data_IF_344866679647
#
_entry.id   IF_344866679647
#
_cell.length_a   1.000
_cell.length_b   1.000
_cell.length_c   1.000
_cell.angle_alpha   90.00
_cell.angle_beta   90.00
_cell.angle_gamma   90.00
#
_symmetry.space_group_name_H-M   'P 1'
#
loop_
_entity.id
_entity.type
_entity.pdbx_description
1 polymer ?
#
# COMPACT_ATOMS: atom_id res chain seq x y z
N UNK A 1 3.42 10.00 -34.55
CA UNK A 1 4.81 9.08 -34.46
C UNK A 1 4.22 7.66 -33.83
N UNK A 2 3.29 6.87 -34.43
CA UNK A 2 2.56 5.98 -34.02
C UNK A 2 2.79 4.75 -34.80
N UNK A 3 3.73 4.93 -36.31
CA UNK A 3 3.80 3.77 -36.95
C UNK A 3 5.09 3.08 -36.91
N UNK A 4 6.18 2.97 -35.39
CA UNK A 4 6.91 2.40 -35.06
C UNK A 4 6.62 0.82 -34.08
N UNK A 5 5.79 1.15 -33.60
CA UNK A 5 5.00 0.20 -32.52
C UNK A 5 4.20 -1.10 -33.36
N UNK A 6 3.76 -0.62 -34.17
CA UNK A 6 2.74 -1.72 -35.39
C UNK A 6 3.85 -2.29 -35.83
N UNK A 7 4.89 -1.55 -36.56
CA UNK A 7 6.02 -2.52 -37.14
C UNK A 7 6.85 -3.31 -36.54
N UNK A 8 7.29 -3.02 -35.62
CA UNK A 8 7.54 -4.15 -34.30
C UNK A 8 6.68 -5.24 -33.63
N UNK A 9 5.21 -5.14 -33.47
CA UNK A 9 4.36 -6.09 -33.12
C UNK A 9 4.35 -7.19 -34.03
N UNK A 10 4.54 -6.60 -35.59
CA UNK A 10 3.91 -7.71 -36.38
C UNK A 10 5.43 -8.74 -36.78
N UNK A 11 6.75 -8.32 -36.33
CA UNK A 11 7.65 -9.01 -36.26
C UNK A 11 8.14 -10.23 -34.98
N UNK A 12 6.70 -9.78 -34.42
CA UNK A 12 6.73 -11.18 -33.11
C UNK A 12 6.01 -12.34 -33.51
N UNK A 13 6.84 -13.04 -34.22
CA UNK A 13 6.32 -14.47 -34.82
C UNK A 13 6.80 -15.21 -33.09
N UNK A 14 5.37 -15.92 -32.71
CA UNK A 14 5.71 -16.92 -31.07
C UNK A 14 6.14 -18.20 -32.00
N UNK A 15 7.51 -18.78 -32.07
CA UNK A 15 7.97 -20.16 -32.74
C UNK A 15 7.56 -21.02 -31.93
N UNK A 16 7.66 -22.31 -32.83
CA UNK A 16 6.74 -23.35 -32.37
C UNK A 16 7.78 -23.89 -30.80
N UNK A 17 9.02 -23.34 -30.76
CA UNK A 17 9.69 -23.31 -30.07
C UNK A 17 9.20 -22.62 -28.80
N UNK A 18 8.92 -21.92 -28.51
CA UNK A 18 8.31 -20.84 -27.55
C UNK A 18 7.27 -21.45 -27.18
N UNK A 19 6.13 -21.96 -28.03
CA UNK A 19 5.20 -22.84 -27.45
C UNK A 19 5.54 -24.12 -26.63
N UNK A 20 6.21 -24.39 -27.50
CA UNK A 20 6.87 -25.79 -26.26
C UNK A 20 7.26 -26.03 -24.98
N UNK A 21 7.90 -24.57 -24.81
CA UNK A 21 8.49 -24.10 -23.45
C UNK A 21 7.44 -23.60 -22.71
N UNK A 22 6.04 -23.02 -22.77
CA UNK A 22 5.16 -22.55 -22.08
C UNK A 22 3.81 -23.82 -21.54
N UNK A 23 3.73 -24.64 -22.87
CA UNK A 23 2.52 -25.71 -22.91
C UNK A 23 3.00 -26.46 -21.49
N UNK A 24 4.18 -27.24 -21.10
CA UNK A 24 4.32 -28.27 -20.49
C UNK A 24 4.07 -27.58 -18.66
N UNK A 25 3.76 -26.43 -18.59
CA UNK A 25 3.72 -25.74 -17.55
C UNK A 25 2.34 -25.29 -17.11
N UNK A 26 1.23 -24.77 -18.13
CA UNK A 26 0.48 -24.69 -18.11
C UNK A 26 -0.68 -26.43 -17.88
N UNK A 27 0.03 -27.13 -18.65
CA UNK A 27 -0.82 -28.56 -18.27
C UNK A 27 -0.61 -29.71 -17.91
N UNK A 28 0.36 -28.79 -16.46
CA UNK A 28 0.54 -29.97 -15.32
C UNK A 28 -0.10 -29.80 -14.36
N UNK A 29 -1.55 -30.23 -14.16
CA UNK A 29 -2.00 -30.72 -13.65
C UNK A 29 -2.85 -31.69 -13.57
N UNK A 30 -1.96 -32.87 -13.57
CA UNK A 30 -2.15 -34.24 -13.05
C UNK A 30 -3.66 -34.60 -12.76
N UNK A 31 -4.53 -34.81 -13.27
CA UNK A 31 -5.79 -35.55 -12.53
C UNK A 31 -5.44 -37.08 -11.51
N UNK A 32 -5.11 -36.70 -10.43
CA UNK A 32 -4.98 -37.45 -9.61
C UNK A 32 -6.22 -38.47 -9.00
N UNK A 33 -5.86 -39.58 -9.74
CA UNK A 33 -7.11 -40.67 -9.67
C UNK A 33 -8.00 -40.79 -8.09
N UNK A 34 -9.00 -40.81 -7.68
CA UNK A 34 -8.98 -40.83 -6.10
C UNK A 34 -8.93 -41.90 -5.49
N UNK A 35 -8.07 -42.03 -4.35
CA UNK A 35 -8.35 -43.85 -3.82
C UNK A 35 -9.11 -44.19 -3.20
N UNK A 36 -10.16 -44.95 -2.84
CA UNK A 36 -11.22 -45.21 -2.31
C UNK A 36 -11.11 -45.18 -1.21
N UNK A 37 -9.45 -45.44 -0.39
CA UNK A 37 -9.27 -45.50 0.77
C UNK A 37 -9.28 -44.41 1.89
N UNK A 38 -9.61 -43.20 1.11
CA UNK A 38 -9.89 -41.72 1.63
C UNK A 38 -11.23 -41.61 2.26
N UNK A 39 -12.53 -42.24 1.45
CA UNK A 39 -13.31 -41.96 2.46
C UNK A 39 -13.62 -42.73 3.23
N UNK A 40 -13.35 -43.75 3.74
CA UNK A 40 -13.37 -44.73 5.35
C UNK A 40 -13.10 -43.43 6.34
N UNK A 41 -11.77 -42.57 6.54
CA UNK A 41 -11.08 -41.58 7.44
C UNK A 41 -11.77 -40.56 7.40
N UNK A 42 -12.52 -40.18 6.35
CA UNK A 42 -13.86 -38.70 6.58
C UNK A 42 -15.22 -39.17 7.10
N UNK A 43 -15.76 -40.53 7.13
CA UNK A 43 -16.51 -41.17 7.59
C UNK A 43 -16.33 -40.87 9.15
N UNK A 44 -15.48 -41.35 9.92
CA UNK A 44 -15.23 -41.56 11.52
C UNK A 44 -14.81 -40.24 12.04
N UNK A 45 -14.49 -39.09 11.21
CA UNK A 45 -14.36 -38.14 11.69
C UNK A 45 -15.87 -37.09 11.30
N UNK A 46 -16.71 -37.43 10.80
CA UNK A 46 -18.27 -37.13 11.24
C UNK A 46 -18.77 -37.66 12.38
N UNK A 47 -18.51 -38.53 12.58
CA UNK A 47 -19.06 -39.31 13.85
C UNK A 47 -18.88 -38.90 15.24
N UNK A 48 -17.36 -38.44 15.27
CA UNK A 48 -16.65 -37.69 16.60
C UNK A 48 -17.45 -36.16 16.42
N UNK A 49 -17.59 -35.62 15.44
CA UNK A 49 -17.99 -34.07 15.07
C UNK A 49 -19.45 -33.87 15.61
N UNK A 50 -20.27 -35.31 15.69
CA UNK A 50 -22.06 -35.23 15.56
C UNK A 50 -21.98 -35.34 17.15
N UNK A 51 -21.39 -36.71 17.94
CA UNK A 51 -21.32 -36.73 18.93
C UNK A 51 -20.59 -35.92 20.02
N UNK A 52 -19.86 -35.00 19.64
CA UNK A 52 -19.51 -33.86 20.73
C UNK A 52 -20.28 -33.13 20.52
N UNK A 53 -21.73 -32.82 19.17
CA UNK A 53 -22.64 -31.29 19.50
C UNK A 53 -23.64 -31.87 20.25
N UNK A 54 -23.54 -33.15 21.17
CA UNK A 54 -24.64 -33.17 21.87
C UNK A 54 -24.46 -33.42 23.29
N UNK A 55 -23.15 -33.23 23.94
CA UNK A 55 -22.84 -32.73 24.64
C UNK A 55 -22.08 -31.76 25.54
N UNK A 56 -22.38 -30.83 24.84
CA UNK A 56 -21.81 -29.35 25.30
C UNK A 56 -22.89 -28.34 26.02
N UNK A 57 -23.50 -28.95 27.19
CA UNK A 57 -24.78 -27.68 27.59
C UNK A 57 -24.16 -26.42 27.79
N UNK A 58 -24.22 -25.49 27.28
CA UNK A 58 -24.19 -24.04 28.24
C UNK A 58 -23.04 -23.77 28.91
N UNK A 59 -21.89 -23.35 28.47
CA UNK A 59 -20.85 -23.10 29.27
C UNK A 59 -20.48 -21.25 27.57
N UNK A 60 -20.82 -21.41 26.89
CA UNK A 60 -20.42 -19.81 26.25
C UNK A 60 -22.09 -18.50 25.96
N UNK A 61 -22.16 -18.48 27.11
CA UNK A 61 -22.93 -16.94 27.27
C UNK A 61 -21.96 -16.39 27.23
N UNK A 62 -20.77 -15.94 26.73
CA UNK A 62 -19.96 -14.43 26.84
C UNK A 62 -20.58 -13.75 26.07
N UNK A 63 -20.54 -12.73 26.00
CA UNK A 63 -20.10 -11.13 25.56
C UNK A 63 -20.72 -11.36 23.83
N UNK A 64 -21.70 -10.27 23.09
CA UNK A 64 -21.36 -10.56 22.26
C UNK A 64 -20.39 -8.95 21.40
N UNK A 65 -19.05 -8.96 21.56
CA UNK A 65 -18.51 -8.03 20.88
C UNK A 65 -16.86 -7.95 21.09
N UNK A 66 -16.36 -8.78 20.64
CA UNK A 66 -15.18 -8.64 20.23
C UNK A 66 -14.77 -8.31 18.75
N UNK A 67 -15.06 -7.12 18.28
CA UNK A 67 -14.82 -6.47 16.38
C UNK A 67 -13.53 -7.42 16.40
N UNK A 68 -12.83 -8.80 15.53
CA UNK A 68 -12.21 -9.16 15.28
C UNK A 68 -11.59 -8.09 14.56
N UNK A 69 -10.39 -7.92 14.79
CA UNK A 69 -9.27 -6.87 13.96
C UNK A 69 -9.46 -7.19 12.39
N UNK A 70 -9.71 -6.19 11.47
CA UNK A 70 -10.19 -6.25 10.19
C UNK A 70 -9.02 -6.72 9.36
N UNK A 71 -9.28 -8.16 9.03
CA UNK A 71 -7.93 -8.79 8.35
C UNK A 71 -7.58 -8.23 7.51
N UNK A 72 -6.36 -7.18 7.35
CA UNK A 72 -6.20 -6.26 6.04
C UNK A 72 -6.16 -7.28 5.00
N UNK A 73 -7.38 -6.54 3.71
CA UNK A 73 -7.09 -7.17 2.50
C UNK A 73 -5.86 -6.98 2.07
N UNK A 74 -4.96 -7.91 1.89
CA UNK A 74 -4.00 -8.59 1.63
C UNK A 74 -3.90 -7.95 -0.22
N UNK A 75 -3.64 -7.20 -0.80
CA UNK A 75 -3.92 -6.91 -2.27
C UNK A 75 -2.51 -7.66 -3.29
N UNK A 76 -3.17 -8.77 -3.89
CA UNK A 76 -1.63 -9.52 -4.90
C UNK A 76 -1.25 -8.43 -5.64
N UNK A 77 -0.52 -7.67 -5.07
CA UNK A 77 0.12 -6.28 -6.01
C UNK A 77 1.02 -5.63 -4.66
N UNK A 78 1.47 -6.42 -3.33
CA UNK A 78 2.51 -6.07 -2.48
C UNK A 78 1.68 -5.12 -1.89
N UNK A 79 0.60 -4.33 -2.37
CA UNK A 79 0.30 -3.61 -1.03
C UNK A 79 -0.74 -4.15 -0.04
N UNK A 80 -0.37 -3.45 1.07
CA UNK A 80 -1.29 -4.35 2.13
C UNK A 80 -2.11 -2.75 3.48
N UNK A 81 -3.17 -2.85 3.19
CA UNK A 81 -3.82 -1.76 3.84
C UNK A 81 -3.89 -2.37 5.02
N UNK A 82 -3.50 -1.21 6.60
CA UNK A 82 -3.25 -1.55 8.53
C UNK A 82 -4.20 -0.86 8.73
N UNK A 83 -4.30 -0.83 9.68
CA UNK A 83 -5.57 0.12 10.76
C UNK A 83 -4.74 1.45 11.13
N UNK A 84 -3.49 1.86 11.25
CA UNK A 84 -3.21 2.84 11.96
C UNK A 84 -1.95 3.12 12.19
N UNK A 85 -0.93 3.98 12.36
CA UNK A 85 0.14 4.64 12.09
C UNK A 85 1.50 3.35 12.78
N UNK A 86 0.98 2.69 13.87
CA UNK A 86 2.00 1.56 14.57
C UNK A 86 1.72 0.21 13.31
N UNK A 87 0.18 -0.33 13.29
CA UNK A 87 0.47 -1.34 12.29
C UNK A 87 1.10 -1.26 10.86
N UNK A 88 1.02 -0.02 10.50
CA UNK A 88 2.09 0.52 9.54
C UNK A 88 3.66 0.95 9.78
N UNK A 89 3.87 1.16 11.02
CA UNK A 89 5.62 1.07 11.16
C UNK A 89 5.83 -0.08 11.61
N UNK A 90 5.19 -1.30 12.01
CA UNK A 90 5.42 -2.70 12.18
C UNK A 90 5.40 -3.60 10.71
N UNK A 91 4.53 -3.19 9.66
CA UNK A 91 4.68 -3.83 8.32
C UNK A 91 5.88 -3.30 7.62
N UNK A 92 6.37 -2.23 7.90
CA UNK A 92 7.49 -1.56 6.81
C UNK A 92 9.14 -1.55 7.80
N UNK A 93 8.38 -2.25 9.00
CA UNK A 93 9.91 -2.23 9.70
C UNK A 93 10.59 -0.99 10.09
N UNK A 94 10.27 0.31 9.84
CA UNK A 94 10.40 1.48 10.71
C UNK A 94 9.30 2.28 11.13
N UNK A 95 9.95 3.41 12.02
CA UNK A 95 9.16 4.17 12.40
C UNK A 95 7.71 5.00 11.67
N UNK A 96 6.79 4.96 11.59
CA UNK A 96 6.09 5.50 11.23
C UNK A 96 5.31 6.93 11.73
N UNK A 97 4.96 8.03 11.52
CA UNK A 97 4.28 9.25 12.34
C UNK A 97 3.42 9.47 11.17
N UNK A 98 1.80 10.18 11.45
CA UNK A 98 1.26 11.23 11.31
C UNK A 98 1.77 12.23 11.21
N UNK A 99 1.27 13.15 10.39
CA UNK A 99 1.83 14.91 9.66
C UNK A 99 0.75 15.12 10.72
N UNK A 100 1.14 16.01 11.79
CA UNK A 100 0.49 16.83 13.01
C UNK A 100 -0.23 17.73 12.41
N UNK A 101 0.32 18.47 11.25
CA UNK A 101 -0.29 19.47 10.52
C UNK A 101 -0.48 19.58 9.68
N UNK A 102 -1.75 19.72 8.54
CA UNK A 102 -2.16 19.55 7.56
C UNK A 102 -3.13 20.88 7.45
N UNK A 103 -3.20 21.65 6.12
CA UNK A 103 -4.23 22.27 5.76
C UNK A 103 -5.62 22.28 6.01
N UNK A 104 -5.71 21.43 6.62
CA UNK A 104 -7.21 20.88 6.46
C UNK A 104 -7.35 19.84 7.63
N UNK A 105 -8.32 19.59 8.48
CA UNK A 105 -8.92 18.58 9.38
C UNK A 105 -9.56 17.36 8.62
N UNK A 106 -8.61 16.42 8.76
CA UNK A 106 -8.96 14.59 8.05
C UNK A 106 -10.43 14.09 8.98
N UNK A 107 -10.79 14.12 7.99
CA UNK A 107 -12.14 13.00 7.97
C UNK A 107 -11.78 11.52 8.04
N UNK A 108 -10.96 11.07 7.25
CA UNK A 108 -10.24 9.66 7.11
C UNK A 108 -9.14 9.53 6.73
N UNK A 109 -8.84 8.78 7.64
CA UNK A 109 -7.37 8.27 7.31
C UNK A 109 -6.86 7.06 6.99
N UNK A 110 -6.28 6.71 5.26
CA UNK A 110 -5.96 5.79 5.20
C UNK A 110 -4.07 5.17 5.78
N UNK A 111 -4.02 3.54 5.68
CA UNK A 111 -2.33 3.48 6.12
C UNK A 111 -1.96 2.47 5.22
N UNK A 112 -0.95 2.42 4.32
CA UNK A 112 -0.68 1.64 3.27
C UNK A 112 0.53 1.40 3.32
N UNK A 113 0.95 -0.20 3.62
CA UNK A 113 2.12 -0.54 2.88
C UNK A 113 2.41 -1.08 2.06
N UNK A 114 3.44 -0.49 1.25
CA UNK A 114 4.08 -0.75 -0.40
C UNK A 114 5.29 -1.90 0.02
N UNK A 115 5.02 -2.94 -0.21
CA UNK A 115 5.77 -4.07 -0.29
C UNK A 115 6.96 -4.21 0.82
N UNK A 116 6.73 -3.73 1.96
CA UNK A 116 7.17 -3.46 3.13
C UNK A 116 8.27 -2.47 3.01
N UNK A 117 8.52 -2.01 2.55
CA UNK A 117 9.33 -0.67 1.79
C UNK A 117 9.19 0.49 2.28
N UNK A 118 7.78 0.73 1.77
CA UNK A 118 7.35 2.47 1.93
C UNK A 118 6.12 2.63 2.73
N UNK A 119 5.61 3.21 3.49
CA UNK A 119 4.54 3.70 4.08
C UNK A 119 4.29 4.75 3.58
N UNK A 120 2.69 4.95 3.38
CA UNK A 120 1.97 5.39 2.93
C UNK A 120 0.61 6.32 3.78
N UNK A 121 0.40 7.05 4.40
CA UNK A 121 -0.78 7.88 4.50
C UNK A 121 -1.75 8.48 3.54
N UNK A 122 -2.91 8.48 3.72
CA UNK A 122 -3.57 9.46 3.20
C UNK A 122 -4.40 9.87 3.93
N UNK A 123 -4.69 10.97 3.69
CA UNK A 123 -5.81 12.21 4.91
C UNK A 123 -6.56 12.60 3.75
N UNK A 124 -8.05 12.34 4.26
CA UNK A 124 -9.04 12.33 3.41
C UNK A 124 -9.99 13.56 3.79
N UNK A 125 -10.50 14.80 3.36
CA UNK A 125 -12.04 15.81 4.04
C UNK A 125 -12.76 16.40 2.52
N UNK A 126 -13.77 15.32 2.24
CA UNK A 126 -14.44 16.16 1.06
C UNK A 126 -13.38 15.73 -0.14
N UNK A 127 -13.16 17.34 -0.82
CA UNK A 127 -12.31 17.10 -1.93
C UNK A 127 -10.86 17.38 -1.57
N UNK A 128 -10.77 17.54 -0.40
CA UNK A 128 -9.02 17.87 -0.19
C UNK A 128 -8.43 16.32 0.61
N UNK A 129 -7.51 16.19 -0.39
CA UNK A 129 -6.17 15.07 0.18
C UNK A 129 -5.01 15.73 0.45
N UNK A 130 -4.50 14.46 1.49
CA UNK A 130 -2.87 14.73 1.54
C UNK A 130 -2.26 13.17 1.71
N UNK A 131 -0.96 12.86 0.80
CA UNK A 131 -0.34 11.85 0.75
C UNK A 131 0.67 12.05 1.60
N UNK A 132 0.83 10.98 1.81
CA UNK A 132 2.73 11.22 3.16
C UNK A 132 3.27 10.15 2.93
N UNK A 133 4.27 10.06 2.61
CA UNK A 133 5.19 8.64 2.06
C UNK A 133 6.50 8.58 2.71
N UNK A 134 7.15 8.03 3.03
CA UNK A 134 8.12 7.65 4.06
C UNK A 134 8.87 6.28 3.50
N UNK A 135 10.34 6.04 3.18
CA UNK A 135 10.84 4.94 2.75
C UNK A 135 12.34 5.19 3.57
N UNK A 136 13.22 3.88 3.83
CA UNK A 136 13.89 4.46 3.79
C UNK A 136 15.37 4.88 2.40
N UNK A 137 16.29 5.49 2.74
CA UNK A 137 16.73 5.87 1.86
C UNK A 137 16.91 7.17 1.81
N UNK A 138 17.68 7.95 0.72
CA UNK A 138 17.66 9.75 0.41
C UNK A 138 17.06 9.99 -0.98
N UNK A 139 16.72 8.25 -1.68
CA UNK A 139 16.02 8.62 -2.59
C UNK A 139 14.43 9.00 -3.20
N UNK A 140 14.22 9.92 -3.70
CA UNK A 140 12.99 10.49 -3.59
C UNK A 140 11.67 9.71 -4.08
N UNK A 141 10.78 9.42 -3.18
CA UNK A 141 9.66 8.61 -3.69
C UNK A 141 8.15 8.88 -3.14
N UNK A 142 8.21 10.20 -4.23
CA UNK A 142 6.62 10.81 -4.91
C UNK A 142 6.51 9.95 -5.25
N UNK A 143 7.04 9.50 -6.56
CA UNK A 143 6.43 8.74 -7.23
C UNK A 143 5.53 9.71 -9.06
N UNK A 144 6.21 10.73 -8.91
CA UNK A 144 5.34 11.98 -9.49
C UNK A 144 6.24 12.07 -10.51
N UNK A 145 6.56 12.10 -11.39
CA UNK A 145 7.34 12.49 -13.10
C UNK A 145 6.88 13.77 -13.87
N UNK A 146 5.94 14.28 -12.95
CA UNK A 146 5.08 15.42 -13.30
C UNK A 146 6.10 16.54 -13.94
N UNK A 147 6.80 17.15 -14.64
CA UNK A 147 7.45 18.41 -15.13
C UNK A 147 6.48 19.57 -14.35
N UNK A 148 7.06 20.05 -12.89
CA UNK A 148 6.34 21.23 -12.84
C UNK A 148 6.92 22.91 -12.93
N UNK A 149 5.97 24.03 -13.02
CA UNK A 149 6.61 25.09 -13.74
C UNK A 149 7.23 25.91 -12.80
N UNK A 150 6.76 25.83 -11.72
CA UNK A 150 7.24 26.26 -10.18
C UNK A 150 7.62 25.40 -9.17
N UNK A 151 9.12 25.71 -8.72
CA UNK A 151 9.85 24.84 -7.94
C UNK A 151 10.53 25.80 -6.71
N UNK A 152 10.62 25.43 -5.44
CA UNK A 152 11.22 26.14 -4.37
C UNK A 152 11.75 25.58 -3.48
N UNK A 153 13.06 25.92 -3.14
CA UNK A 153 14.02 25.70 -1.74
C UNK A 153 13.25 25.72 -0.42
N UNK A 154 13.15 25.22 0.74
CA UNK A 154 12.89 25.66 1.84
C UNK A 154 13.92 24.67 2.63
N UNK A 155 14.04 25.76 3.64
CA UNK A 155 14.57 24.91 4.96
C UNK A 155 13.63 24.96 6.05
N UNK A 156 12.80 24.03 6.76
CA UNK A 156 11.89 23.83 7.41
C UNK A 156 13.05 23.05 8.68
N UNK A 157 13.09 23.87 9.90
CA UNK A 157 14.23 23.53 10.75
C UNK A 157 15.61 23.13 9.93
N UNK A 158 16.08 21.96 10.59
CA UNK A 158 17.32 21.21 10.28
C UNK A 158 16.66 20.56 8.82
N UNK A 159 16.13 20.29 7.80
CA UNK A 159 15.47 19.91 7.25
C UNK A 159 15.41 20.67 5.58
N UNK A 160 15.94 20.35 4.65
CA UNK A 160 16.11 20.83 3.22
C UNK A 160 14.85 20.30 2.38
N UNK A 161 13.81 20.63 2.10
CA UNK A 161 13.23 20.61 1.15
C UNK A 161 12.63 21.17 -0.19
N UNK A 162 12.44 20.22 -1.18
CA UNK A 162 12.11 20.97 -2.59
C UNK A 162 10.61 21.12 -2.83
N UNK A 163 9.99 22.23 -2.69
CA UNK A 163 8.64 22.48 -2.79
C UNK A 163 8.74 22.41 -4.88
N UNK A 164 6.93 22.17 -5.32
CA UNK A 164 6.89 22.08 -6.45
C UNK A 164 5.41 22.14 -6.69
N UNK A 165 4.99 22.71 -7.83
CA UNK A 165 3.46 23.40 -7.87
C UNK A 165 3.81 23.89 -9.18
N UNK A 166 2.21 24.38 -9.85
CA UNK A 166 1.62 24.56 -10.76
C UNK A 166 1.91 26.43 -11.41
N UNK A 167 1.85 27.10 -10.05
CA UNK A 167 2.30 28.29 -9.54
C UNK A 167 3.19 28.29 -8.17
N UNK A 168 3.70 29.58 -8.50
CA UNK A 168 4.87 30.27 -7.47
C UNK A 168 3.68 30.46 -6.64
N UNK A 169 3.60 30.11 -5.07
CA UNK A 169 2.96 30.06 -4.00
C UNK A 169 2.19 28.93 -3.70
N UNK A 170 1.83 28.20 -4.72
CA UNK A 170 0.81 27.08 -5.26
C UNK A 170 1.52 25.97 -4.81
N UNK A 171 2.00 25.59 -4.46
CA UNK A 171 3.06 24.52 -4.15
C UNK A 171 1.96 23.17 -3.81
N UNK A 172 2.03 21.98 -4.67
CA UNK A 172 1.26 20.57 -4.24
C UNK A 172 2.23 19.56 -4.21
N UNK A 173 3.87 19.69 -4.02
CA UNK A 173 3.92 18.49 -3.47
C UNK A 173 5.34 19.32 -2.83
N UNK A 174 5.81 18.75 -1.46
CA UNK A 174 7.03 18.53 -0.95
C UNK A 174 7.62 17.38 -0.99
N UNK A 175 9.17 17.90 -1.03
CA UNK A 175 10.15 16.05 -1.19
C UNK A 175 11.05 16.23 -0.15
N UNK A 176 11.89 15.92 0.83
CA UNK A 176 12.72 16.00 1.46
C UNK A 176 13.88 14.63 1.90
N UNK A 177 14.87 15.37 2.78
CA UNK A 177 15.35 14.11 3.49
C UNK A 177 15.68 13.91 4.73
N UNK A 178 15.68 12.92 5.78
CA UNK A 178 16.55 13.58 7.00
C UNK A 178 17.61 12.62 7.12
N UNK A 179 18.35 11.98 5.81
CA UNK A 179 19.67 12.02 5.80
C UNK A 179 19.07 10.11 6.09
N UNK A 180 18.10 9.89 6.53
CA UNK A 180 17.98 8.24 6.96
C UNK A 180 16.74 7.95 6.13
N UNK A 181 15.44 8.73 5.92
CA UNK A 181 14.79 8.37 5.51
C UNK A 181 14.45 9.68 4.27
N UNK A 182 13.51 9.24 3.21
CA UNK A 182 13.36 10.11 2.11
C UNK A 182 11.74 10.27 2.55
N UNK A 183 11.22 11.22 2.29
CA UNK A 183 9.83 11.46 2.51
C UNK A 183 9.51 12.69 1.03
N UNK A 184 7.84 12.13 1.05
CA UNK A 184 7.42 13.27 0.23
C UNK A 184 5.63 13.46 0.42
N UNK A 185 5.29 14.86 0.37
CA UNK A 185 3.75 15.15 0.83
C UNK A 185 3.31 15.25 0.16
N UNK A 186 2.13 15.35 -0.66
CA UNK A 186 1.47 15.90 -1.86
C UNK A 186 -0.13 16.52 -1.38
N UNK A 187 -0.26 17.05 -1.87
CA UNK A 187 -1.87 17.85 -1.40
C UNK A 187 -2.57 18.18 -2.71
N UNK A 188 -3.61 17.83 -2.46
CA UNK A 188 -4.79 18.65 -3.62
C UNK A 188 -4.57 19.62 -3.51
N UNK A 189 -4.58 21.06 -3.16
CA UNK A 189 -4.80 22.02 -3.26
C UNK A 189 -3.25 22.55 -2.94
N UNK A 190 -2.93 23.50 -4.07
CA UNK A 190 -1.37 24.40 -3.59
C UNK A 190 -1.25 25.10 -2.20
N UNK A 191 -0.14 24.92 -1.74
CA UNK A 191 -0.38 25.82 -0.60
C UNK A 191 1.15 26.93 -0.50
N UNK A 192 1.51 27.69 0.24
CA UNK A 192 2.35 28.53 -0.09
C UNK A 192 3.97 28.58 1.33
N UNK A 193 4.82 28.72 0.42
CA UNK A 193 5.50 28.32 1.25
C UNK A 193 5.71 28.21 2.66
N UNK A 194 4.93 29.33 3.35
CA UNK A 194 5.47 29.59 5.11
C UNK A 194 4.25 28.23 5.70
N UNK A 195 2.89 27.60 4.87
CA UNK A 195 2.45 26.52 5.14
C UNK A 195 2.88 25.17 5.10
N UNK A 196 3.81 24.97 3.72
CA UNK A 196 4.84 24.19 3.73
C UNK A 196 5.50 23.91 4.78
N UNK A 197 6.60 25.12 5.64
CA UNK A 197 7.14 24.64 6.14
C UNK A 197 6.78 24.08 7.50
N UNK A 198 5.45 24.79 7.78
CA UNK A 198 4.96 24.32 9.28
C UNK A 198 4.39 22.64 8.98
N UNK A 199 3.75 22.37 8.10
CA UNK A 199 3.34 20.99 7.75
C UNK A 199 4.95 20.05 7.92
N UNK A 200 6.32 20.38 7.01
CA UNK A 200 7.10 19.62 7.22
C UNK A 200 8.06 19.64 8.81
N UNK A 201 7.57 20.46 9.40
CA UNK A 201 8.30 20.43 10.84
C UNK A 201 7.10 19.69 11.76
N UNK A 202 5.97 19.49 11.31
CA UNK A 202 4.81 18.44 12.07
C UNK A 202 4.87 17.05 11.39
N UNK A 203 6.03 16.49 10.80
CA UNK A 203 5.96 15.52 10.30
C UNK A 203 7.50 14.75 10.96
N UNK A 204 7.42 13.55 11.92
CA UNK A 204 8.53 13.17 12.38
C UNK A 204 8.70 11.50 12.82
#
# INVERSE_FOLDING_TARGET
MTLKYDELMDKIEVTDAMRARILPRVSGAEQRKPAARRWALAAACFAVLLLGALTVPKLLTGDPAQKQPEQGVMIANGMEEVANAQALADAVGFPVSEAAVLPFEPQTVHYTSYWGQMAQITYEAGEQTAELRKSPGTDENSGDYTEYPATERLTAGDLDAELRGDAQDAYTLAVWTDGQYAYSLRLSQGQNAEVWQQIIMGVQ
#
